data_IF_929163265728
#
_entry.id   IF_929163265728
#
_cell.length_a   1.000
_cell.length_b   1.000
_cell.length_c   1.000
_cell.angle_alpha   90.00
_cell.angle_beta   90.00
_cell.angle_gamma   90.00
#
_symmetry.space_group_name_H-M   'P 1'
#
loop_
_entity.id
_entity.type
_entity.pdbx_description
1 polymer ?
#
# COMPACT_ATOMS: atom_id res chain seq x y z
N UNK A 1 -6.09 -26.22 -62.24
CA UNK A 1 -5.43 -27.63 -61.83
C UNK A 1 -4.42 -26.15 -60.73
N UNK A 2 -4.48 -25.89 -59.64
CA UNK A 2 -4.16 -24.86 -58.93
C UNK A 2 -2.67 -26.04 -58.89
N UNK A 3 -1.08 -24.92 -59.34
CA UNK A 3 -0.26 -25.78 -58.92
C UNK A 3 -0.16 -26.05 -57.36
N UNK A 4 1.14 -26.94 -57.14
CA UNK A 4 1.40 -27.56 -55.74
C UNK A 4 2.21 -26.51 -54.94
N UNK A 5 2.80 -26.08 -55.88
CA UNK A 5 3.71 -24.63 -55.18
C UNK A 5 2.66 -23.56 -54.79
N UNK A 6 1.78 -23.18 -55.70
CA UNK A 6 0.97 -22.05 -55.09
C UNK A 6 0.14 -22.36 -53.47
N UNK A 7 -0.15 -23.97 -53.17
CA UNK A 7 -0.69 -24.26 -52.24
C UNK A 7 -0.14 -23.93 -50.87
N UNK A 8 1.43 -24.42 -51.44
CA UNK A 8 2.46 -24.81 -50.24
C UNK A 8 3.15 -23.67 -49.84
N UNK A 9 3.09 -22.08 -51.34
CA UNK A 9 3.37 -20.37 -50.29
C UNK A 9 2.14 -19.99 -50.06
N UNK A 10 0.54 -20.89 -50.05
CA UNK A 10 -0.71 -19.97 -49.34
C UNK A 10 -0.28 -20.42 -48.09
N UNK A 11 0.28 -21.83 -47.92
CA UNK A 11 -0.20 -22.33 -46.55
C UNK A 11 1.36 -21.98 -45.77
N UNK A 12 2.56 -21.73 -46.32
CA UNK A 12 3.67 -20.64 -45.44
C UNK A 12 3.11 -19.36 -45.10
N UNK A 13 2.38 -18.89 -46.03
CA UNK A 13 1.93 -17.57 -45.88
C UNK A 13 1.25 -17.50 -44.70
N UNK A 14 0.12 -18.28 -44.53
CA UNK A 14 -1.01 -18.31 -43.39
C UNK A 14 -0.07 -18.87 -42.12
N UNK A 15 0.72 -19.88 -42.42
CA UNK A 15 1.70 -20.02 -40.74
C UNK A 15 2.59 -19.02 -40.63
N UNK A 16 2.80 -18.38 -41.09
CA UNK A 16 4.14 -17.09 -41.09
C UNK A 16 3.09 -15.58 -40.20
N UNK A 17 1.64 -15.79 -41.27
CA UNK A 17 0.79 -14.53 -40.68
C UNK A 17 0.19 -15.40 -39.37
N UNK A 18 0.41 -16.71 -38.69
CA UNK A 18 -0.71 -17.07 -37.86
C UNK A 18 1.12 -16.60 -36.30
N UNK A 19 2.25 -17.07 -37.27
CA UNK A 19 3.16 -16.86 -36.00
C UNK A 19 3.65 -15.55 -35.70
N UNK A 20 3.36 -14.39 -36.84
CA UNK A 20 3.56 -12.95 -36.66
C UNK A 20 2.00 -12.92 -35.76
N UNK A 21 1.03 -13.56 -36.08
CA UNK A 21 0.25 -12.82 -34.96
C UNK A 21 0.21 -13.07 -33.24
N UNK A 22 0.65 -14.38 -32.96
CA UNK A 22 1.23 -14.82 -31.87
C UNK A 22 2.37 -14.00 -31.75
N UNK A 23 3.72 -14.07 -32.75
CA UNK A 23 4.62 -13.20 -31.93
C UNK A 23 4.44 -11.89 -31.75
N UNK A 24 3.58 -11.06 -32.15
CA UNK A 24 3.71 -9.60 -31.75
C UNK A 24 2.38 -9.37 -30.31
N UNK A 25 2.21 -10.56 -29.24
CA UNK A 25 1.79 -10.64 -28.04
C UNK A 25 2.17 -10.34 -27.45
N UNK A 26 3.98 -10.40 -26.92
CA UNK A 26 4.97 -10.01 -26.31
C UNK A 26 5.82 -8.41 -26.00
N UNK A 27 5.36 -7.73 -26.69
CA UNK A 27 6.04 -6.34 -27.10
C UNK A 27 6.66 -5.90 -25.56
N UNK A 28 8.17 -5.90 -25.44
CA UNK A 28 8.69 -5.66 -24.40
C UNK A 28 8.56 -4.68 -23.03
N UNK A 29 8.28 -5.32 -21.67
CA UNK A 29 7.90 -4.72 -20.21
C UNK A 29 9.89 -4.59 -19.90
N UNK A 30 10.11 -3.44 -19.92
CA UNK A 30 11.33 -3.15 -19.25
C UNK A 30 10.70 -2.72 -17.48
N UNK A 31 10.86 -3.28 -16.46
CA UNK A 31 10.98 -3.40 -15.21
C UNK A 31 11.89 -2.80 -15.10
N UNK A 32 12.50 -1.22 -14.46
CA UNK A 32 13.70 -0.75 -13.86
C UNK A 32 13.58 -0.56 -12.59
N UNK A 33 14.32 -0.54 -12.02
CA UNK A 33 14.63 -0.41 -10.45
C UNK A 33 15.62 0.45 -9.85
N UNK A 34 15.63 1.29 -10.36
CA UNK A 34 16.77 2.42 -10.15
C UNK A 34 17.43 2.38 -8.74
N UNK A 35 18.76 1.93 -8.60
CA UNK A 35 18.97 2.14 -6.88
C UNK A 35 19.74 3.68 -7.83
N UNK A 36 19.19 4.82 -7.38
CA UNK A 36 19.58 5.96 -6.99
C UNK A 36 20.28 6.02 -5.59
N UNK A 37 21.33 5.46 -5.39
CA UNK A 37 22.06 5.29 -4.20
C UNK A 37 23.23 6.33 -4.19
N UNK A 38 22.36 7.16 -3.59
CA UNK A 38 23.58 8.13 -3.12
C UNK A 38 23.35 7.88 -1.21
N UNK A 39 24.19 7.49 -0.56
CA UNK A 39 24.33 7.89 0.65
C UNK A 39 23.74 8.28 1.63
N UNK A 40 22.35 8.58 2.08
CA UNK A 40 21.73 9.67 2.16
C UNK A 40 22.04 9.46 4.26
N UNK A 41 22.72 10.57 4.36
CA UNK A 41 23.15 10.85 5.77
C UNK A 41 21.67 11.85 6.67
N UNK A 42 20.52 10.51 7.17
CA UNK A 42 19.57 11.48 7.89
C UNK A 42 19.93 11.97 9.50
N UNK A 43 20.28 13.08 9.27
CA UNK A 43 19.88 13.61 11.22
C UNK A 43 19.25 13.67 11.76
N UNK A 44 19.18 13.08 12.63
CA UNK A 44 17.95 13.03 13.59
C UNK A 44 17.96 13.85 15.25
N UNK A 45 17.20 14.50 15.37
CA UNK A 45 17.31 14.92 16.39
C UNK A 45 18.26 14.16 17.72
N UNK A 46 18.44 12.58 17.92
CA UNK A 46 19.23 11.95 18.58
C UNK A 46 20.02 11.41 18.13
N UNK A 47 20.89 11.21 17.05
CA UNK A 47 21.87 10.91 16.49
C UNK A 47 21.98 11.02 14.60
N UNK A 48 22.70 10.36 14.49
CA UNK A 48 23.35 10.17 12.96
C UNK A 48 22.85 8.72 12.67
N UNK A 49 21.80 8.32 11.87
CA UNK A 49 21.62 7.74 11.10
C UNK A 49 22.23 7.65 9.48
N UNK A 50 22.99 6.61 9.76
CA UNK A 50 23.93 6.76 8.59
C UNK A 50 23.30 5.22 7.23
N UNK A 51 22.34 5.94 6.63
CA UNK A 51 21.80 4.78 5.50
C UNK A 51 22.74 4.42 4.47
N UNK A 52 23.33 3.47 4.14
CA UNK A 52 23.99 2.74 3.37
C UNK A 52 23.08 2.00 2.60
N UNK A 53 22.99 2.27 1.27
CA UNK A 53 22.23 1.37 0.40
C UNK A 53 23.77 0.44 -0.44
N UNK A 54 23.82 -0.20 -0.24
CA UNK A 54 24.67 -1.63 -0.61
C UNK A 54 23.82 -2.03 -1.86
N UNK A 55 23.65 -1.62 -2.87
CA UNK A 55 23.33 -2.10 -3.94
C UNK A 55 24.04 -3.53 -4.50
N UNK A 56 23.35 -4.60 -3.62
CA UNK A 56 23.98 -5.77 -3.97
C UNK A 56 24.24 -6.55 -5.37
N UNK A 57 22.77 -5.91 -5.65
CA UNK A 57 21.92 -6.39 -7.02
C UNK A 57 21.69 -5.74 -8.70
N UNK A 58 22.73 -4.63 -8.51
CA UNK A 58 22.34 -3.85 -9.70
C UNK A 58 21.24 -3.07 -9.67
N UNK A 59 20.49 -2.80 -10.68
CA UNK A 59 19.56 -2.42 -11.49
C UNK A 59 18.59 -3.85 -12.47
N UNK A 60 17.66 -3.91 -11.48
CA UNK A 60 16.67 -4.51 -11.81
C UNK A 60 15.95 -4.36 -13.56
N UNK A 61 16.70 -4.84 -14.47
CA UNK A 61 16.06 -4.89 -15.69
C UNK A 61 15.43 -5.99 -16.19
N UNK A 62 14.10 -5.86 -16.38
CA UNK A 62 13.05 -6.65 -16.92
C UNK A 62 12.71 -6.57 -17.93
N UNK A 63 13.67 -7.08 -18.97
CA UNK A 63 13.44 -6.99 -20.60
C UNK A 63 12.25 -8.54 -20.72
N UNK A 64 11.27 -7.88 -21.28
CA UNK A 64 9.97 -9.24 -21.75
C UNK A 64 9.32 -9.67 -20.09
N UNK A 65 8.52 -8.74 -19.71
CA UNK A 65 7.10 -9.13 -18.19
C UNK A 65 6.49 -9.53 -19.23
N UNK A 66 5.93 -10.67 -18.48
CA UNK A 66 4.65 -11.45 -18.74
C UNK A 66 3.74 -11.64 -17.68
N UNK A 67 2.72 -12.14 -17.43
CA UNK A 67 1.97 -12.29 -16.37
C UNK A 67 2.74 -13.61 -15.57
N UNK A 68 2.81 -13.33 -14.66
CA UNK A 68 3.89 -14.30 -13.87
C UNK A 68 4.88 -14.05 -13.18
N UNK A 69 5.70 -12.74 -14.08
CA UNK A 69 6.98 -12.32 -13.72
C UNK A 69 7.54 -11.73 -12.72
N UNK A 70 8.32 -11.87 -11.76
CA UNK A 70 8.86 -11.25 -10.74
C UNK A 70 10.15 -11.09 -10.89
N UNK A 71 10.76 -10.19 -9.84
CA UNK A 71 12.35 -9.82 -9.67
C UNK A 71 12.33 -9.50 -7.99
N UNK A 72 13.73 -9.70 -7.52
CA UNK A 72 13.65 -9.13 -6.16
C UNK A 72 15.24 -8.49 -6.69
N UNK A 73 15.26 -7.71 -5.40
CA UNK A 73 16.41 -6.69 -5.25
C UNK A 73 16.59 -7.00 -4.05
N UNK A 74 18.01 -6.87 -3.35
CA UNK A 74 18.42 -6.85 -2.33
C UNK A 74 18.77 -5.70 -1.93
N UNK A 75 18.62 -4.70 -0.60
CA UNK A 75 19.69 -3.23 -0.05
C UNK A 75 19.67 -3.72 1.42
N UNK A 76 20.75 -3.10 1.69
CA UNK A 76 20.95 -2.95 3.21
C UNK A 76 20.98 -1.91 3.84
N UNK A 77 20.29 -1.60 5.11
CA UNK A 77 20.08 -0.68 5.75
C UNK A 77 21.39 -0.76 6.63
N UNK A 78 22.16 0.48 7.22
CA UNK A 78 23.32 0.45 8.19
C UNK A 78 22.85 1.38 9.01
N UNK A 79 23.07 0.82 10.61
CA UNK A 79 22.42 1.91 11.41
C UNK A 79 23.92 1.86 12.61
N UNK A 80 24.09 3.41 13.10
CA UNK A 80 25.38 3.57 13.70
C UNK A 80 25.11 4.67 15.00
N UNK A 81 24.24 4.44 16.29
CA UNK A 81 23.80 4.92 17.01
C UNK A 81 25.25 5.89 17.88
N UNK A 82 25.86 7.51 17.37
CA UNK A 82 27.49 7.77 18.19
C UNK A 82 26.05 9.14 18.39
N UNK A 83 25.35 9.06 18.89
CA UNK A 83 24.56 10.70 19.30
C UNK A 83 25.29 11.06 20.96
N UNK A 84 25.78 11.85 20.87
CA UNK A 84 26.46 12.86 21.79
C UNK A 84 25.47 14.16 21.75
N UNK A 85 24.56 14.38 23.09
CA UNK A 85 24.37 15.65 23.33
C UNK A 85 24.66 16.24 24.77
N UNK A 86 25.78 17.16 24.96
CA UNK A 86 26.37 17.63 25.87
C UNK A 86 27.26 16.64 26.83
N UNK A 87 27.87 15.62 25.76
CA UNK A 87 28.95 14.57 25.85
C UNK A 87 28.38 13.48 26.59
N UNK A 88 26.65 13.54 26.89
CA UNK A 88 26.46 12.43 27.33
C UNK A 88 25.49 11.49 26.40
N UNK A 89 26.06 10.87 25.93
CA UNK A 89 24.98 9.40 25.29
C UNK A 89 23.64 9.25 25.51
N UNK A 90 22.92 9.75 24.07
CA UNK A 90 21.57 10.10 24.41
C UNK A 90 21.11 8.68 23.53
N UNK A 91 20.90 7.42 23.91
CA UNK A 91 20.65 6.43 23.92
C UNK A 91 19.36 6.10 23.16
N UNK A 92 18.60 6.40 21.95
CA UNK A 92 17.33 6.30 21.93
C UNK A 92 17.35 5.12 20.42
N UNK A 93 16.23 4.47 20.51
CA UNK A 93 16.01 3.34 18.97
C UNK A 93 15.92 4.52 18.12
N UNK A 94 16.55 4.43 16.77
CA UNK A 94 16.70 5.14 15.44
C UNK A 94 15.64 4.08 14.69
N UNK A 95 14.63 5.24 14.06
CA UNK A 95 13.15 4.43 13.63
C UNK A 95 13.36 4.84 12.07
N UNK A 96 12.69 3.75 11.51
CA UNK A 96 13.13 4.53 9.67
C UNK A 96 11.86 4.23 9.10
N UNK A 97 11.68 4.25 8.07
CA UNK A 97 10.59 3.74 6.97
C UNK A 97 10.95 4.07 5.69
N UNK A 98 10.76 2.38 4.95
CA UNK A 98 10.96 2.08 3.79
C UNK A 98 10.03 2.74 2.93
N UNK A 99 10.54 3.28 1.66
CA UNK A 99 9.21 3.60 0.58
C UNK A 99 9.77 3.13 -1.23
N UNK A 100 8.59 3.09 -1.62
CA UNK A 100 8.28 3.06 -3.01
C UNK A 100 8.26 3.92 -3.55
N UNK A 101 9.25 4.68 -4.68
CA UNK A 101 8.71 5.98 -5.54
C UNK A 101 8.97 5.24 -6.99
N UNK A 102 7.62 5.97 -7.53
CA UNK A 102 7.52 5.18 -8.48
C UNK A 102 7.56 6.32 -9.78
N UNK A 103 8.33 6.26 -10.08
CA UNK A 103 9.18 7.22 -11.46
C UNK A 103 8.15 7.17 -12.71
N UNK A 104 7.74 5.53 -12.85
CA UNK A 104 6.66 5.37 -14.31
C UNK A 104 6.23 4.18 -13.78
N UNK A 105 4.65 4.38 -14.00
CA UNK A 105 3.45 3.21 -14.40
C UNK A 105 3.04 3.13 -15.30
N UNK A 106 2.42 2.40 -16.27
CA UNK A 106 1.88 2.24 -17.38
C UNK A 106 0.96 1.24 -17.31
N UNK A 107 1.09 0.45 -16.17
CA UNK A 107 0.50 -0.50 -15.82
C UNK A 107 -1.13 -0.46 -15.75
N UNK A 108 -2.19 -0.70 -15.75
CA UNK A 108 -3.31 -1.19 -15.28
C UNK A 108 -3.32 -0.91 -13.49
N UNK A 109 -3.96 -0.54 -12.72
CA UNK A 109 -4.41 -0.21 -11.53
C UNK A 109 -4.50 -1.78 -10.95
N UNK A 110 -3.31 -2.32 -9.94
CA UNK A 110 -3.68 -3.36 -9.09
C UNK A 110 -2.46 -4.13 -10.08
N UNK A 111 -1.76 -4.12 -10.87
CA UNK A 111 -1.53 -5.34 -11.59
C UNK A 111 -0.06 -5.31 -11.14
N UNK A 112 0.42 -4.50 -10.84
CA UNK A 112 1.48 -4.66 -9.92
C UNK A 112 1.53 -4.56 -8.39
N UNK A 113 2.45 -5.67 -7.76
CA UNK A 113 2.48 -6.35 -6.29
C UNK A 113 3.82 -6.31 -5.70
N UNK A 114 4.24 -5.93 -4.64
CA UNK A 114 5.30 -6.13 -3.91
C UNK A 114 5.43 -7.10 -2.69
N UNK A 115 6.74 -7.88 -2.18
CA UNK A 115 6.63 -8.26 -1.01
C UNK A 115 8.22 -8.13 -0.81
N UNK A 116 7.82 -7.43 0.66
CA UNK A 116 9.08 -6.94 1.48
C UNK A 116 9.03 -8.25 2.24
N UNK A 117 10.73 -8.66 2.34
CA UNK A 117 11.29 -9.90 3.50
C UNK A 117 12.30 -9.01 4.10
N UNK A 118 12.83 -9.83 5.34
CA UNK A 118 14.18 -9.63 5.89
C UNK A 118 14.75 -10.72 5.55
N UNK A 119 16.10 -10.39 5.02
CA UNK A 119 17.04 -11.57 4.69
C UNK A 119 17.56 -12.17 6.37
N UNK A 120 17.52 -13.27 5.88
CA UNK A 120 18.56 -14.28 6.64
C UNK A 120 20.38 -13.67 7.62
N UNK A 121 20.85 -13.05 6.78
CA UNK A 121 22.18 -12.27 6.89
C UNK A 121 22.00 -10.96 7.92
N UNK A 122 20.66 -10.36 8.09
CA UNK A 122 20.32 -9.57 9.10
C UNK A 122 20.94 -9.46 10.37
N UNK A 123 21.26 -8.26 10.74
CA UNK A 123 21.53 -8.35 12.34
C UNK A 123 20.45 -8.70 13.12
N UNK A 124 20.16 -9.15 14.06
CA UNK A 124 19.51 -9.55 15.43
C UNK A 124 19.63 -8.44 16.31
N UNK A 125 19.15 -7.18 15.79
CA UNK A 125 19.25 -5.71 16.63
C UNK A 125 18.05 -4.67 16.08
N UNK A 126 17.12 -4.79 17.32
CA UNK A 126 16.17 -3.87 16.83
C UNK A 126 15.29 -4.33 16.36
N UNK A 127 14.00 -3.74 15.25
CA UNK A 127 13.23 -4.67 14.47
C UNK A 127 12.99 -4.13 13.55
N UNK A 128 13.22 -5.35 12.42
CA UNK A 128 12.37 -5.46 10.92
C UNK A 128 11.02 -5.56 10.76
N UNK A 129 10.63 -5.03 9.59
CA UNK A 129 9.61 -5.54 8.95
C UNK A 129 9.82 -6.56 7.86
N UNK A 130 9.37 -7.57 7.98
CA UNK A 130 9.00 -8.77 7.41
C UNK A 130 7.75 -9.74 6.59
N UNK A 131 8.10 -9.97 5.53
CA UNK A 131 6.34 -10.49 4.72
C UNK A 131 5.35 -9.58 4.76
N UNK A 132 5.79 -8.11 4.45
CA UNK A 132 4.75 -6.97 3.95
C UNK A 132 4.79 -6.89 2.81
N UNK A 133 3.79 -7.14 2.14
CA UNK A 133 2.83 -7.26 0.86
C UNK A 133 1.74 -5.86 0.24
N UNK A 134 1.68 -5.75 -0.80
CA UNK A 134 0.53 -5.05 -1.16
C UNK A 134 0.78 -4.62 -2.62
N UNK A 135 0.11 -3.58 -3.09
CA UNK A 135 -0.20 -3.02 -4.77
C UNK A 135 1.11 -1.40 -4.60
N UNK A 136 1.46 -1.99 -5.74
CA UNK A 136 2.53 -1.14 -6.38
C UNK A 136 1.43 0.61 -6.72
N UNK A 137 1.66 1.47 -6.36
CA UNK A 137 0.54 2.36 -7.05
C UNK A 137 1.17 3.02 -8.44
N UNK A 138 -0.04 4.11 -9.06
CA UNK A 138 0.50 4.52 -10.10
C UNK A 138 1.46 5.63 -10.66
N UNK A 139 1.13 6.34 -9.48
CA UNK A 139 2.39 6.86 -9.07
C UNK A 139 2.86 7.77 -7.60
N UNK A 140 3.91 8.69 -7.50
CA UNK A 140 4.34 9.03 -6.36
C UNK A 140 5.57 7.81 -5.22
N UNK A 141 5.06 8.48 -4.37
CA UNK A 141 6.11 7.83 -2.88
C UNK A 141 4.69 7.18 -1.84
N UNK A 142 5.30 5.87 -2.04
CA UNK A 142 4.40 5.19 -0.96
C UNK A 142 5.20 4.58 0.21
N UNK A 143 4.98 5.00 1.64
CA UNK A 143 6.02 4.08 2.72
C UNK A 143 5.05 3.15 2.87
N UNK A 144 5.99 2.07 2.84
CA UNK A 144 5.11 0.74 3.08
C UNK A 144 5.52 -0.04 4.02
N UNK A 145 6.93 0.00 4.81
CA UNK A 145 7.79 -0.80 6.11
C UNK A 145 8.38 -0.05 7.03
N UNK A 146 8.54 -0.13 7.88
CA UNK A 146 8.82 0.60 8.96
C UNK A 146 9.71 -0.48 9.83
N UNK A 147 10.72 0.01 10.64
CA UNK A 147 11.86 -0.73 11.74
C UNK A 147 12.30 0.27 12.49
N UNK A 148 13.34 -0.50 13.16
CA UNK A 148 14.56 0.73 14.15
C UNK A 148 15.37 -0.13 14.40
N UNK A 149 16.92 0.47 14.43
CA UNK A 149 17.85 0.11 15.33
C UNK A 149 17.91 0.33 16.93
N UNK A 150 18.32 -0.77 17.52
CA UNK A 150 18.20 -0.29 19.17
C UNK A 150 19.49 0.94 19.23
N UNK A 151 19.07 1.49 20.48
CA UNK A 151 19.75 2.22 21.14
C UNK A 151 21.78 2.27 21.17
N UNK A 152 21.55 1.03 21.02
CA UNK A 152 23.38 0.63 21.08
C UNK A 152 23.87 0.04 19.73
N UNK A 153 22.87 0.05 18.73
CA UNK A 153 23.36 -0.36 17.74
C UNK A 153 24.69 0.43 17.00
N UNK A 154 25.91 -0.79 17.04
CA UNK A 154 27.15 0.25 16.16
C UNK A 154 27.60 -0.40 14.81
N UNK A 155 26.91 0.19 13.30
CA UNK A 155 27.06 -0.71 12.08
C UNK A 155 26.20 -1.73 11.65
N UNK A 156 25.47 -2.22 12.72
CA UNK A 156 24.70 -3.13 12.56
C UNK A 156 23.47 -2.81 10.83
N UNK A 157 23.74 -3.97 10.76
CA UNK A 157 23.01 -4.02 8.98
C UNK A 157 21.65 -4.82 9.10
N UNK A 158 20.43 -4.10 9.00
CA UNK A 158 19.51 -4.80 8.19
C UNK A 158 19.35 -4.81 6.58
N UNK A 159 19.30 -6.26 6.74
CA UNK A 159 19.02 -6.39 5.07
C UNK A 159 18.31 -6.77 4.25
N UNK A 160 17.60 -6.70 3.51
CA UNK A 160 15.91 -6.75 2.60
C UNK A 160 15.82 -6.99 1.22
N UNK A 161 14.94 -7.48 1.11
CA UNK A 161 14.74 -8.25 -0.12
C UNK A 161 13.14 -7.56 -1.01
N UNK A 162 13.15 -7.30 -1.51
CA UNK A 162 12.03 -6.56 -1.92
C UNK A 162 12.11 -7.16 -3.37
N UNK A 163 10.65 -8.00 -3.74
CA UNK A 163 10.29 -8.75 -4.85
C UNK A 163 8.91 -8.06 -5.56
N UNK A 164 9.11 -7.58 -6.91
CA UNK A 164 8.22 -6.71 -7.55
C UNK A 164 7.76 -7.96 -8.26
N UNK A 165 6.56 -8.14 -8.44
CA UNK A 165 5.56 -9.10 -9.30
C UNK A 165 4.32 -8.15 -10.35
N UNK A 166 4.14 -8.89 -11.37
CA UNK A 166 2.53 -8.81 -11.94
C UNK A 166 2.45 -10.41 -11.66
N UNK A 167 1.31 -10.45 -11.03
CA UNK A 167 1.22 -11.89 -11.28
C UNK A 167 0.43 -12.17 -11.71
N UNK A 168 0.23 -13.25 -12.10
CA UNK A 168 -0.77 -14.22 -13.23
C UNK A 168 -2.27 -13.83 -12.53
N UNK A 169 -3.05 -13.90 -13.71
CA UNK A 169 -4.47 -13.34 -12.59
C UNK A 169 -5.43 -14.61 -14.26
N UNK A 170 -6.38 -14.90 -13.69
CA UNK A 170 -7.55 -16.03 -14.45
C UNK A 170 -8.05 -14.59 -15.14
N UNK A 171 -7.89 -13.35 -15.25
CA UNK A 171 -8.81 -12.42 -16.11
C UNK A 171 -7.39 -12.27 -17.59
N UNK A 172 -8.52 -11.61 -18.51
CA UNK A 172 -7.29 -11.07 -19.26
C UNK A 172 -6.60 -10.06 -18.86
N UNK A 173 -5.19 -10.46 -18.84
CA UNK A 173 -4.28 -9.13 -18.83
C UNK A 173 -3.54 -7.93 -19.73
N UNK A 174 -4.18 -8.27 -21.51
CA UNK A 174 -4.24 -8.14 -22.20
C UNK A 174 -3.76 -6.45 -22.50
N UNK A 175 -4.60 -5.92 -21.97
CA UNK A 175 -4.72 -4.21 -21.57
C UNK A 175 -3.19 -3.72 -20.76
N UNK A 176 -2.54 -4.65 -20.35
CA UNK A 176 -0.79 -3.91 -19.88
C UNK A 176 0.05 -4.35 -20.94
N UNK A 177 -0.16 -4.99 -22.31
CA UNK A 177 0.62 -5.37 -23.12
C UNK A 177 1.30 -3.79 -23.62
N UNK A 178 2.84 -3.77 -23.89
CA UNK A 178 3.81 -2.58 -23.75
C UNK A 178 3.58 -1.64 -22.80
N UNK A 179 3.42 -2.15 -21.35
CA UNK A 179 3.34 -1.66 -20.57
C UNK A 179 4.58 -1.27 -19.70
N UNK A 180 5.07 -0.57 -19.25
CA UNK A 180 6.66 -0.04 -18.53
C UNK A 180 6.31 0.39 -17.30
N UNK A 181 7.06 0.01 -16.21
CA UNK A 181 7.64 0.28 -14.50
C UNK A 181 8.62 0.85 -14.55
N UNK A 182 9.27 1.68 -13.86
CA UNK A 182 10.35 2.10 -13.18
C UNK A 182 9.95 2.80 -11.65
N UNK A 183 10.92 2.18 -10.79
CA UNK A 183 10.87 2.85 -8.99
C UNK A 183 12.39 2.46 -8.43
N UNK A 184 12.49 3.27 -7.36
CA UNK A 184 13.28 3.47 -6.87
C UNK A 184 12.97 3.41 -5.45
N UNK A 185 13.60 2.67 -4.28
CA UNK A 185 13.51 2.66 -2.88
C UNK A 185 14.03 3.88 -2.25
N UNK A 186 13.32 4.37 -1.14
CA UNK A 186 13.60 5.49 -0.20
C UNK A 186 13.90 5.59 1.04
N UNK A 187 14.26 5.80 1.47
CA UNK A 187 14.22 5.38 3.17
C UNK A 187 14.27 7.07 3.89
N UNK A 188 13.83 7.26 5.32
CA UNK A 188 13.65 8.05 5.74
C UNK A 188 13.28 7.99 7.29
N UNK A 189 14.02 8.38 8.09
CA UNK A 189 14.31 8.55 9.59
C UNK A 189 12.58 9.22 10.15
N UNK A 190 12.36 8.69 11.26
CA UNK A 190 11.53 9.01 11.91
C UNK A 190 10.99 8.69 13.48
N UNK A 191 9.85 9.26 13.86
CA UNK A 191 10.39 9.15 15.53
C UNK A 191 9.72 8.19 16.10
N UNK A 192 8.89 7.28 15.82
CA UNK A 192 8.47 6.38 16.28
C UNK A 192 7.51 5.69 15.36
N UNK A 193 7.02 4.24 16.06
CA UNK A 193 4.99 4.22 15.04
C UNK A 193 6.10 2.63 14.06
N UNK A 194 4.24 2.49 13.75
CA UNK A 194 3.70 1.37 12.71
C UNK A 194 3.17 1.92 11.34
N UNK A 195 3.78 1.70 10.25
CA UNK A 195 2.64 2.26 9.18
C UNK A 195 1.87 1.30 9.06
N UNK A 196 0.59 1.78 8.91
CA UNK A 196 -1.01 0.90 8.50
C UNK A 196 -0.59 0.32 7.34
N UNK A 197 0.13 0.15 6.26
CA UNK A 197 0.23 -0.45 5.44
C UNK A 197 1.20 -1.62 6.01
N UNK A 198 2.04 -1.91 6.91
CA UNK A 198 2.72 -3.26 7.22
C UNK A 198 2.32 -3.78 8.18
N UNK A 199 0.58 -4.09 8.51
CA UNK A 199 0.09 -5.13 8.72
C UNK A 199 -1.00 -5.39 7.82
N UNK A 200 -1.41 -6.56 8.00
CA UNK A 200 -2.46 -7.12 7.56
C UNK A 200 -3.95 -6.48 8.37
N UNK A 201 -5.19 -6.47 7.35
CA UNK A 201 -6.63 -5.76 8.34
C UNK A 201 -6.41 -6.84 9.74
N UNK A 202 -6.57 -7.71 9.21
CA UNK A 202 -6.55 -9.05 10.56
C UNK A 202 -5.78 -8.48 12.26
N UNK A 203 -4.30 -8.09 11.37
CA UNK A 203 -3.39 -7.90 12.43
C UNK A 203 -3.88 -6.65 13.22
N UNK A 204 -4.35 -5.69 12.52
CA UNK A 204 -4.95 -4.41 12.62
C UNK A 204 -6.03 -4.99 13.76
N UNK A 205 -6.87 -5.04 13.33
CA UNK A 205 -7.89 -5.23 14.25
C UNK A 205 -7.97 -6.29 15.62
N UNK A 206 -6.99 -7.38 15.54
CA UNK A 206 -6.51 -7.74 16.76
C UNK A 206 -5.69 -6.52 17.73
N UNK A 207 -4.78 -5.55 17.25
CA UNK A 207 -4.18 -4.83 17.63
C UNK A 207 -5.12 -3.93 18.70
N UNK A 208 -6.00 -3.59 17.63
CA UNK A 208 -7.49 -2.77 17.73
C UNK A 208 -7.92 -3.04 19.56
N UNK A 209 -8.19 -4.43 19.54
CA UNK A 209 -9.00 -5.38 20.01
C UNK A 209 -8.45 -5.25 21.41
N UNK A 210 -6.98 -5.45 21.28
CA UNK A 210 -5.64 -5.38 22.33
C UNK A 210 -5.60 -4.42 22.77
N UNK A 211 -5.87 -2.92 22.78
CA UNK A 211 -5.91 -1.70 23.04
C UNK A 211 -4.28 -1.27 22.12
N UNK A 212 -3.49 -1.78 21.65
CA UNK A 212 -2.26 -1.94 21.23
C UNK A 212 -2.30 -0.69 19.72
N UNK A 213 -3.07 0.44 19.90
CA UNK A 213 -3.40 0.86 18.53
C UNK A 213 -2.43 2.47 18.26
N UNK A 214 -1.69 2.89 19.81
CA UNK A 214 -0.53 3.75 19.86
C UNK A 214 0.10 4.13 19.08
N UNK A 215 1.13 2.83 19.01
CA UNK A 215 2.12 2.48 18.46
C UNK A 215 1.59 2.54 16.23
N UNK A 216 0.52 3.09 15.70
CA UNK A 216 -0.08 3.31 14.34
C UNK A 216 0.39 4.92 14.35
N UNK A 217 1.00 5.30 13.22
CA UNK A 217 1.55 6.59 12.77
C UNK A 217 0.14 7.40 12.45
N UNK A 218 -0.70 8.14 13.29
CA UNK A 218 -1.77 8.67 12.42
C UNK A 218 -1.18 9.47 10.62
N UNK A 219 -2.16 9.30 10.05
CA UNK A 219 -1.80 9.83 8.56
C UNK A 219 -0.69 9.01 7.97
N UNK A 220 -0.42 7.77 8.30
CA UNK A 220 -0.29 6.71 7.51
C UNK A 220 -0.58 6.06 6.88
N UNK A 221 -0.63 5.32 5.45
CA UNK A 221 -1.23 5.24 4.05
C UNK A 221 -1.41 3.86 4.30
N UNK A 222 -2.50 3.03 3.45
CA UNK A 222 -2.99 1.82 3.22
C UNK A 222 -3.65 1.45 1.80
N UNK A 223 -3.02 1.17 0.58
CA UNK A 223 -4.07 0.76 -0.65
C UNK A 223 -4.19 -0.33 0.06
N UNK A 224 -5.39 -0.26 -1.18
CA UNK A 224 -6.17 -0.99 -1.13
C UNK A 224 -6.94 -1.01 -2.47
N UNK A 225 -7.38 -2.22 -3.23
CA UNK A 225 -7.89 -2.45 -4.67
C UNK A 225 -9.21 -2.68 -4.58
N UNK A 226 -9.80 -1.99 -4.94
CA UNK A 226 -11.53 -1.93 -5.46
C UNK A 226 -12.15 -1.52 -7.19
N UNK A 227 -12.82 -2.55 -6.89
CA UNK A 227 -13.55 -1.87 -8.52
C UNK A 227 -12.89 -1.07 -9.83
N UNK A 228 -11.80 -2.51 -9.57
CA UNK A 228 -10.63 -2.38 -11.27
C UNK A 228 -9.62 -1.27 -10.65
N UNK A 229 -10.17 -0.50 -9.42
CA UNK A 229 -8.80 0.58 -8.85
C UNK A 229 -8.34 0.59 -7.75
N UNK A 230 -7.49 1.40 -7.82
CA UNK A 230 -6.76 1.58 -6.51
C UNK A 230 -6.79 2.97 -5.57
N UNK A 231 -7.48 2.51 -4.12
CA UNK A 231 -7.78 3.29 -3.33
C UNK A 231 -6.92 3.45 -2.27
N UNK A 232 -6.42 5.05 -1.70
CA UNK A 232 -6.14 5.11 -0.42
C UNK A 232 -6.42 5.29 0.77
N UNK A 233 -6.01 4.49 1.87
CA UNK A 233 -6.84 4.96 2.96
C UNK A 233 -5.99 5.10 3.95
N UNK A 234 -5.94 6.23 4.98
CA UNK A 234 -5.50 6.65 5.82
C UNK A 234 -5.51 6.69 7.02
N UNK A 235 -4.87 6.52 7.88
CA UNK A 235 -5.80 6.51 9.04
C UNK A 235 -5.60 7.82 10.34
N UNK A 236 -6.48 8.61 10.27
CA UNK A 236 -7.10 9.27 10.62
C UNK A 236 -7.14 9.74 12.16
N UNK A 237 -7.52 8.54 13.09
CA UNK A 237 -7.46 8.71 14.37
C UNK A 237 -6.95 7.12 15.08
N UNK A 238 -6.88 7.37 15.98
CA UNK A 238 -6.20 6.03 16.92
C UNK A 238 -5.92 5.95 18.19
N UNK A 239 -7.13 6.92 18.74
CA UNK A 239 -7.53 7.05 20.51
C UNK A 239 -9.09 7.11 20.63
N UNK A 240 -9.30 6.97 21.74
CA UNK A 240 -11.22 7.53 22.49
C UNK A 240 -10.61 8.61 22.83
N UNK A 241 -11.61 9.43 22.67
CA UNK A 241 -11.01 10.91 23.39
C UNK A 241 -12.51 11.00 24.63
N UNK A 242 -12.50 11.56 25.69
CA UNK A 242 -13.25 11.49 26.59
C UNK A 242 -14.78 11.95 25.78
N UNK A 243 -15.04 12.17 25.26
CA UNK A 243 -16.35 13.16 24.24
C UNK A 243 -16.73 11.80 24.02
N UNK A 244 -16.50 10.66 23.87
CA UNK A 244 -16.78 9.43 22.69
C UNK A 244 -17.46 8.39 24.29
N UNK A 245 -17.50 8.93 25.15
CA UNK A 245 -18.16 8.50 26.65
C UNK A 245 -19.27 8.96 26.45
N UNK A 246 -20.13 9.91 25.78
CA UNK A 246 -21.06 10.96 25.72
C UNK A 246 -22.28 9.57 25.19
N UNK A 247 -23.14 9.87 25.66
CA UNK A 247 -24.47 9.44 25.09
C UNK A 247 -25.09 9.91 23.43
N UNK A 248 -24.71 11.09 23.66
CA UNK A 248 -25.30 12.03 22.31
C UNK A 248 -24.01 12.71 21.39
N UNK A 249 -22.95 11.57 21.56
CA UNK A 249 -21.73 11.56 20.81
C UNK A 249 -21.79 10.81 19.45
N UNK A 250 -21.64 10.96 18.60
CA UNK A 250 -21.26 9.68 17.14
C UNK A 250 -20.22 9.36 17.44
N UNK A 251 -19.86 8.21 17.43
CA UNK A 251 -18.41 7.40 17.53
C UNK A 251 -17.69 7.54 16.07
N UNK A 252 -18.18 8.16 15.17
CA UNK A 252 -17.25 7.87 14.02
C UNK A 252 -15.74 8.43 13.97
N UNK A 253 -15.65 9.24 15.23
CA UNK A 253 -14.22 10.15 15.23
C UNK A 253 -13.35 9.14 16.66
N UNK A 254 -14.27 7.85 16.90
CA UNK A 254 -13.95 7.22 18.28
C UNK A 254 -13.19 6.09 17.90
N UNK A 255 -12.16 5.56 18.50
CA UNK A 255 -10.98 4.65 18.11
C UNK A 255 -9.99 4.82 17.60
N UNK A 256 -10.25 3.26 16.44
CA UNK A 256 -8.75 3.53 15.22
C UNK A 256 -10.35 3.94 13.84
N UNK A 257 -9.67 4.75 13.41
CA UNK A 257 -10.44 5.25 12.32
C UNK A 257 -9.54 5.00 11.01
N UNK A 258 -10.26 4.73 9.96
CA UNK A 258 -9.37 4.92 8.92
C UNK A 258 -10.39 5.58 7.49
N UNK A 259 -10.08 6.76 6.76
CA UNK A 259 -10.84 7.44 5.89
C UNK A 259 -9.93 7.32 4.29
N UNK A 260 -10.38 7.28 3.50
CA UNK A 260 -10.12 7.55 2.50
C UNK A 260 -9.87 9.12 1.98
N UNK A 261 -8.10 8.77 1.58
CA UNK A 261 -7.44 9.89 0.99
C UNK A 261 -8.21 10.55 0.07
N UNK A 262 -8.83 10.46 -0.70
CA UNK A 262 -9.99 10.80 -2.08
C UNK A 262 -11.16 10.75 -2.12
N UNK A 263 -11.95 11.61 -2.81
CA UNK A 263 -13.07 11.22 -2.99
C UNK A 263 -13.48 10.41 -4.06
N UNK A 264 -13.66 9.05 -3.47
CA UNK A 264 -14.25 7.79 -4.20
C UNK A 264 -15.27 7.35 -5.02
N UNK A 265 -16.56 8.71 -4.94
CA UNK A 265 -17.48 8.83 -5.92
C UNK A 265 -18.09 9.96 -5.67
N UNK A 266 -18.91 10.26 -6.88
CA UNK A 266 -20.11 11.50 -6.47
C UNK A 266 -21.43 10.84 -6.45
N UNK A 267 -22.12 10.51 -5.83
CA UNK A 267 -23.38 10.09 -5.50
C UNK A 267 -24.46 11.50 -5.01
N UNK A 268 -25.74 11.02 -5.15
CA UNK A 268 -26.99 12.37 -4.82
C UNK A 268 -27.56 11.48 -3.50
N UNK A 269 -27.89 12.41 -2.39
CA UNK A 269 -28.36 11.37 -1.32
C UNK A 269 -29.21 11.16 -1.11
N UNK A 270 -30.58 11.36 -1.99
CA UNK A 270 -31.46 11.27 -2.29
C UNK A 270 -31.83 10.86 -3.43
N UNK A 271 -32.81 9.71 -4.04
CA UNK A 271 -33.90 9.50 -5.54
C UNK A 271 -34.35 11.15 -5.59
N UNK A 272 -34.73 11.69 -4.53
CA UNK A 272 -35.44 13.05 -5.13
C UNK A 272 -34.96 14.01 -3.99
N UNK A 273 -35.24 15.29 -4.21
CA UNK A 273 -34.63 16.44 -3.32
C UNK A 273 -35.81 16.69 -2.21
N UNK A 274 -35.40 15.64 -1.28
CA UNK A 274 -35.78 15.50 0.37
C UNK A 274 -34.87 15.33 1.12
N UNK A 275 -35.02 15.61 2.53
CA UNK A 275 -34.13 15.69 3.93
C UNK A 275 -34.85 14.63 5.07
N UNK A 276 -36.30 14.94 4.39
CA UNK A 276 -37.54 13.93 5.41
C UNK A 276 -36.44 12.41 5.99
N UNK A 277 -36.68 12.38 7.44
CA UNK A 277 -35.91 10.97 7.96
C UNK A 277 -34.77 11.25 8.33
N UNK A 278 -33.64 12.17 7.71
CA UNK A 278 -32.56 12.60 7.73
C UNK A 278 -31.10 11.26 7.56
N UNK A 279 -30.05 11.16 7.59
CA UNK A 279 -29.16 10.64 7.29
C UNK A 279 -29.88 8.87 7.08
N UNK A 280 -30.56 8.06 8.70
CA UNK A 280 -30.77 7.37 8.50
C UNK A 280 -31.85 6.55 7.13
N UNK A 281 -33.22 7.41 7.10
CA UNK A 281 -33.68 7.09 5.90
C UNK A 281 -33.10 7.19 4.42
N UNK A 282 -31.78 7.91 4.35
CA UNK A 282 -30.74 8.32 3.14
C UNK A 282 -31.04 6.87 2.57
N UNK A 283 -30.98 6.81 0.82
CA UNK A 283 -30.80 6.64 -0.13
C UNK A 283 -28.96 6.07 0.27
N UNK A 284 -27.96 7.21 0.17
CA UNK A 284 -26.49 7.30 0.81
C UNK A 284 -26.83 6.31 1.56
N UNK A 285 -27.22 6.34 2.58
CA UNK A 285 -26.51 5.29 3.93
C UNK A 285 -26.87 4.17 3.75
N UNK A 286 -27.87 3.69 2.27
CA UNK A 286 -28.35 2.64 2.41
C UNK A 286 -27.46 1.68 1.16
N UNK A 287 -26.88 2.34 0.54
CA UNK A 287 -26.14 2.41 -0.51
C UNK A 287 -24.61 2.01 -0.04
N UNK A 288 -24.11 2.88 1.41
CA UNK A 288 -23.15 2.80 1.58
C UNK A 288 -22.54 1.88 2.36
N UNK A 289 -23.90 1.44 2.98
CA UNK A 289 -24.00 -0.24 3.71
C UNK A 289 -24.19 -1.19 2.78
N UNK A 290 -24.41 -1.28 2.22
CA UNK A 290 -24.90 -2.27 0.95
C UNK A 290 -23.84 -2.46 -0.31
N UNK A 291 -24.22 -1.47 -1.54
CA UNK A 291 -23.33 -1.99 -2.46
C UNK A 291 -22.25 -1.58 -2.87
N UNK A 292 -21.94 -0.36 -1.63
CA UNK A 292 -20.29 0.34 -1.22
C UNK A 292 -19.70 -0.86 -1.11
N UNK A 293 -20.24 -0.88 0.49
CA UNK A 293 -19.33 -2.20 1.46
C UNK A 293 -19.49 -3.31 1.08
N UNK A 294 -19.87 -4.13 0.00
CA UNK A 294 -19.77 -4.87 -0.49
C UNK A 294 -18.29 -5.01 -1.95
N UNK A 295 -18.14 -3.86 -1.74
CA UNK A 295 -17.13 -3.52 -2.70
C UNK A 295 -15.93 -3.08 -2.52
N UNK A 296 -16.14 -3.46 -0.85
CA UNK A 296 -15.05 -3.18 -0.28
C UNK A 296 -14.15 -4.35 -0.15
N UNK A 297 -12.49 -4.40 -0.35
CA UNK A 297 -11.94 -5.88 -0.04
C UNK A 297 -12.35 -7.00 1.03
N UNK A 298 -12.45 -8.39 0.64
CA UNK A 298 -13.04 -9.07 1.97
C UNK A 298 -12.46 -8.92 3.10
N UNK A 299 -11.19 -9.03 3.39
CA UNK A 299 -10.05 -8.52 4.56
C UNK A 299 -10.67 -7.52 5.31
N UNK A 300 -10.84 -6.26 4.48
CA UNK A 300 -11.73 -4.69 5.50
C UNK A 300 -12.95 -5.19 6.09
N UNK A 301 -13.48 -5.54 5.28
CA UNK A 301 -15.09 -5.77 5.32
C UNK A 301 -15.39 -6.50 6.26
N UNK A 302 -14.13 -7.49 6.81
CA UNK A 302 -14.15 -8.81 8.10
C UNK A 302 -13.82 -7.81 9.20
N UNK A 303 -13.18 -6.95 9.43
CA UNK A 303 -12.54 -6.40 10.29
C UNK A 303 -13.86 -4.82 10.54
N UNK A 304 -14.53 -4.63 9.82
CA UNK A 304 -14.93 -3.00 9.90
C UNK A 304 -16.05 -3.47 10.95
N UNK A 305 -16.44 -2.49 12.02
CA UNK A 305 -17.09 -2.79 13.31
C UNK A 305 -18.72 -1.51 12.67
N UNK A 306 -19.76 -1.60 13.16
CA UNK A 306 -20.70 -1.03 13.30
C UNK A 306 -20.48 -0.13 14.39
N UNK A 307 -20.62 1.31 13.93
CA UNK A 307 -20.48 2.45 14.50
C UNK A 307 -21.72 3.35 14.68
N UNK A 308 -21.94 3.80 15.93
CA UNK A 308 -22.75 4.89 16.42
C UNK A 308 -23.00 5.81 15.72
N UNK A 309 -24.07 6.55 15.22
CA UNK A 309 -23.93 7.66 14.72
C UNK A 309 -25.20 8.63 14.75
N UNK A 310 -25.06 9.82 15.65
CA UNK A 310 -26.22 10.77 15.91
C UNK A 310 -26.32 11.42 14.82
N UNK A 311 -27.83 11.94 14.36
CA UNK A 311 -28.13 12.80 13.46
C UNK A 311 -29.32 12.70 13.59
N UNK A 312 -29.99 14.29 12.84
CA UNK A 312 -31.03 14.94 13.09
C UNK A 312 -32.01 14.01 11.97
N UNK A 313 -33.11 14.69 11.86
CA UNK A 313 -34.35 13.80 11.31
C UNK A 313 -34.93 14.82 10.06
N UNK A 314 -34.15 16.01 9.93
CA UNK A 314 -34.47 16.80 8.46
C UNK A 314 -35.78 18.01 8.83
N UNK A 315 -36.53 17.30 8.67
CA UNK A 315 -37.94 18.81 8.69
C UNK A 315 -38.37 18.24 10.45
N UNK A 316 -37.91 17.03 11.32
CA UNK A 316 -39.04 16.77 12.10
C UNK A 316 -37.51 16.90 13.51
N UNK A 317 -38.69 17.19 14.58
CA UNK A 317 -37.46 17.76 15.98
C UNK A 317 -37.10 16.35 16.31
N UNK A 318 -36.12 16.15 16.61
CA UNK A 318 -35.32 15.23 17.24
C UNK A 318 -33.94 14.68 16.99
N UNK A 319 -32.81 13.99 17.16
CA UNK A 319 -31.95 13.28 17.40
C UNK A 319 -32.31 11.86 17.37
N UNK A 320 -31.83 10.78 16.61
CA UNK A 320 -31.90 9.49 16.61
C UNK A 320 -30.53 8.87 16.45
N UNK A 321 -30.16 7.72 17.39
CA UNK A 321 -28.93 6.84 17.70
C UNK A 321 -29.40 6.29 16.74
N UNK A 322 -28.29 5.42 16.01
CA UNK A 322 -28.40 4.38 14.77
C UNK A 322 -26.95 4.22 14.52
N UNK A 323 -26.99 2.93 14.63
CA UNK A 323 -25.65 2.26 14.24
C UNK A 323 -25.44 1.86 12.09
N UNK A 324 -24.52 2.28 12.21
CA UNK A 324 -24.10 2.27 10.41
C UNK A 324 -22.33 1.56 10.35
N UNK A 325 -22.44 0.76 9.09
CA UNK A 325 -20.65 0.41 8.88
C UNK A 325 -20.05 1.52 7.87
#
# INVERSE_FOLDING_TARGET
MKNKGDIILIILGIILSVALGFGIAYSYLAVRVNGLESKSTIAMETGTLTINYANNSGDIVLNKIAPGAEATKQFTLTGTNDAKVNDKTMLKNMYYQIGIVVDKNTFTAGSLTYLLTKDSSSSDNGKMADNVSGYIPNSGTTYIAGGYFDENAKNVAHVYNITLAFPETKTDQSANQGATFACHITVKGTVNGTLLNQDSWETIANNVKNGNTSDYIIGSEKIIYMNNNLYTLRLANNSTPDECNGDDFSQTACGFVVEFVDIVETRQMNSSSTNKGGWPASAMRTYLNGDFYNSLPEELRNVIIDTKVISGHGNTSGETNFTSK
#
